data_IF_947632678795
#
_entry.id   IF_947632678795
#
_cell.length_a   1.000
_cell.length_b   1.000
_cell.length_c   1.000
_cell.angle_alpha   90.00
_cell.angle_beta   90.00
_cell.angle_gamma   90.00
#
_symmetry.space_group_name_H-M   'P 1'
#
loop_
_entity.id
_entity.type
_entity.pdbx_description
1 polymer ?
#
# COMPACT_ATOMS: atom_id res chain seq x y z
N UNK A 1 26.02 2.98 -12.29
CA UNK A 1 26.41 4.69 -12.34
C UNK A 1 25.30 5.21 -11.63
N UNK A 2 23.82 4.90 -11.09
CA UNK A 2 23.52 6.07 -9.95
C UNK A 2 23.54 5.45 -9.18
N UNK A 3 24.02 4.40 -8.24
CA UNK A 3 24.42 4.10 -7.45
C UNK A 3 25.34 4.46 -6.53
N UNK A 4 26.66 5.41 -7.60
CA UNK A 4 27.66 6.59 -6.83
C UNK A 4 26.67 7.95 -6.57
N UNK A 5 25.81 8.17 -7.18
CA UNK A 5 24.98 9.36 -6.72
C UNK A 5 24.17 9.73 -5.64
N UNK A 6 24.14 8.41 -5.12
CA UNK A 6 23.47 8.28 -3.67
C UNK A 6 23.98 8.12 -2.50
N UNK A 7 25.31 7.24 -2.94
CA UNK A 7 26.00 6.88 -1.58
C UNK A 7 26.93 8.24 -1.62
N UNK A 8 27.48 8.97 -2.43
CA UNK A 8 28.72 10.59 -2.21
C UNK A 8 27.59 11.47 -1.35
N UNK A 9 26.48 11.81 -1.48
CA UNK A 9 25.74 12.95 -0.32
C UNK A 9 25.55 11.85 0.86
N UNK A 10 25.33 10.88 1.33
CA UNK A 10 24.82 10.16 2.19
C UNK A 10 26.47 10.15 2.76
N UNK A 11 27.51 9.88 2.35
CA UNK A 11 29.15 10.27 2.89
C UNK A 11 29.46 11.58 3.12
N UNK A 12 28.98 12.30 2.49
CA UNK A 12 29.73 13.83 3.01
C UNK A 12 29.04 14.25 3.94
N UNK A 13 27.25 13.88 4.00
CA UNK A 13 26.28 14.23 5.42
C UNK A 13 26.78 13.70 6.33
N UNK A 14 27.72 12.34 6.69
CA UNK A 14 28.15 11.42 7.63
C UNK A 14 29.55 12.50 8.36
N UNK A 15 29.57 13.87 7.34
CA UNK A 15 31.00 14.06 7.79
C UNK A 15 31.31 16.02 8.44
N UNK A 16 30.41 15.63 9.27
CA UNK A 16 30.16 16.73 10.49
C UNK A 16 29.63 16.57 11.69
N UNK A 17 30.48 15.83 12.67
CA UNK A 17 29.81 15.77 13.93
C UNK A 17 28.33 16.52 15.02
N UNK A 18 27.58 16.00 15.85
CA UNK A 18 26.75 16.09 16.61
C UNK A 18 25.02 16.35 16.15
N UNK A 19 24.94 15.68 14.51
CA UNK A 19 23.41 14.98 14.05
C UNK A 19 23.29 13.69 13.66
N UNK A 20 23.98 12.98 14.48
CA UNK A 20 23.06 11.48 14.46
C UNK A 20 22.26 10.94 15.09
N UNK A 21 21.48 11.64 16.01
CA UNK A 21 20.45 11.84 16.64
C UNK A 21 19.22 12.31 15.78
N UNK A 22 19.65 13.68 15.34
CA UNK A 22 18.32 13.66 14.24
C UNK A 22 18.00 12.77 12.82
N UNK A 23 19.59 12.35 12.05
CA UNK A 23 19.30 11.66 10.95
C UNK A 23 18.67 10.11 11.56
N UNK A 24 19.49 9.37 12.55
CA UNK A 24 18.78 8.62 13.13
C UNK A 24 17.06 8.67 13.35
N UNK A 25 16.32 10.24 13.96
CA UNK A 25 15.46 10.23 14.28
C UNK A 25 14.23 10.15 12.66
N UNK A 26 14.86 10.88 11.92
CA UNK A 26 14.34 10.69 10.59
C UNK A 26 14.26 9.26 9.67
N UNK A 27 15.50 8.74 10.11
CA UNK A 27 15.62 7.49 8.62
C UNK A 27 14.83 6.16 10.43
N UNK A 28 14.86 6.40 11.74
CA UNK A 28 13.77 5.55 12.40
C UNK A 28 11.87 5.75 11.96
N UNK A 29 12.05 7.05 11.73
CA UNK A 29 10.65 7.56 11.65
C UNK A 29 10.11 6.46 9.73
N UNK A 30 10.61 6.86 9.37
CA UNK A 30 10.64 6.39 7.60
C UNK A 30 10.71 4.91 7.40
N UNK A 31 12.02 4.15 8.44
CA UNK A 31 11.97 2.73 8.51
C UNK A 31 11.07 2.36 9.37
N UNK A 32 10.42 3.31 10.45
CA UNK A 32 9.61 2.27 11.60
C UNK A 32 7.90 2.41 10.31
N UNK A 33 7.39 3.65 9.27
CA UNK A 33 6.35 3.75 8.85
C UNK A 33 6.57 3.05 7.60
N UNK A 34 7.66 2.37 6.88
CA UNK A 34 8.06 1.67 5.75
C UNK A 34 8.50 0.08 5.95
N UNK A 35 8.77 0.23 7.14
CA UNK A 35 9.38 -1.46 7.82
C UNK A 35 7.99 -2.63 7.54
N UNK A 36 6.84 -2.39 7.72
CA UNK A 36 5.73 -3.37 7.36
C UNK A 36 5.60 -3.84 5.67
N UNK A 37 5.37 -2.80 4.57
CA UNK A 37 5.22 -2.78 3.60
C UNK A 37 6.54 -3.45 3.07
N UNK A 38 7.47 -2.97 3.26
CA UNK A 38 9.35 -3.37 2.74
C UNK A 38 9.34 -4.36 3.42
N UNK A 39 9.14 -5.26 4.35
CA UNK A 39 8.90 -6.80 4.71
C UNK A 39 7.88 -7.56 3.66
N UNK A 40 7.26 -7.08 3.37
CA UNK A 40 5.99 -7.58 3.50
C UNK A 40 6.72 -7.74 0.91
N UNK A 41 7.15 -7.09 0.64
CA UNK A 41 7.76 -6.29 -1.06
C UNK A 41 8.94 -7.17 -0.89
N UNK A 42 9.93 -7.66 0.36
CA UNK A 42 11.24 -7.79 0.15
C UNK A 42 10.59 -9.30 0.20
N UNK A 43 10.44 -10.12 0.84
CA UNK A 43 9.35 -11.58 1.07
C UNK A 43 9.20 -12.06 -0.24
N UNK A 44 8.75 -11.06 -1.16
CA UNK A 44 7.67 -11.62 -2.58
C UNK A 44 9.29 -11.54 -3.49
N UNK A 45 9.69 -10.30 -3.46
CA UNK A 45 10.91 -10.23 -4.31
C UNK A 45 12.22 -11.28 -4.20
N UNK A 46 12.03 -11.84 -3.59
CA UNK A 46 13.07 -13.23 -3.16
C UNK A 46 12.35 -14.20 -3.46
N UNK A 47 11.09 -14.50 -3.13
CA UNK A 47 10.39 -15.51 -3.80
C UNK A 47 10.14 -15.95 -5.36
N UNK A 48 10.53 -14.42 -6.12
CA UNK A 48 10.38 -14.43 -7.42
C UNK A 48 11.61 -14.73 -7.81
N UNK A 49 12.86 -13.95 -7.22
CA UNK A 49 14.23 -13.98 -7.29
C UNK A 49 14.35 -15.66 -7.48
N UNK A 50 14.15 -16.53 -6.37
CA UNK A 50 14.40 -17.92 -6.84
C UNK A 50 13.25 -19.17 -7.52
N UNK A 51 12.47 -18.46 -7.90
CA UNK A 51 11.54 -19.61 -8.91
C UNK A 51 12.65 -18.90 -10.55
N UNK A 52 12.92 -17.81 -10.77
CA UNK A 52 13.56 -17.06 -12.14
C UNK A 52 15.12 -18.32 -12.13
N UNK A 53 15.93 -18.27 -10.90
CA UNK A 53 16.91 -18.72 -10.94
C UNK A 53 16.83 -20.35 -10.98
N UNK A 54 15.50 -21.07 -10.26
CA UNK A 54 15.35 -22.14 -10.62
C UNK A 54 15.49 -22.89 -12.29
N UNK A 55 14.45 -21.73 -12.88
CA UNK A 55 14.24 -21.95 -14.05
C UNK A 55 15.43 -21.68 -15.15
N UNK A 56 16.14 -20.54 -14.46
CA UNK A 56 17.88 -20.30 -15.27
C UNK A 56 18.47 -21.07 -15.41
N UNK A 57 18.55 -21.57 -14.21
CA UNK A 57 19.72 -23.06 -13.80
C UNK A 57 19.36 -24.13 -14.41
N UNK A 58 18.16 -24.68 -14.34
CA UNK A 58 17.23 -26.05 -15.18
C UNK A 58 17.63 -25.95 -16.31
N UNK A 59 17.28 -24.58 -17.51
CA UNK A 59 17.45 -24.53 -18.60
C UNK A 59 18.79 -24.50 -19.01
N UNK A 60 19.74 -23.79 -18.26
CA UNK A 60 21.22 -24.07 -18.63
C UNK A 60 22.17 -24.92 -18.27
N UNK A 61 21.89 -25.96 -17.16
CA UNK A 61 22.72 -26.57 -16.82
C UNK A 61 21.98 -28.08 -16.96
N UNK A 62 20.63 -28.21 -18.01
CA UNK A 62 20.21 -29.33 -18.30
C UNK A 62 19.76 -30.45 -16.94
N UNK A 63 19.42 -29.80 -16.40
CA UNK A 63 19.21 -30.55 -14.98
C UNK A 63 17.89 -31.11 -15.38
N UNK A 64 17.56 -31.65 -15.56
CA UNK A 64 15.61 -32.60 -16.21
C UNK A 64 14.68 -32.42 -14.74
N UNK A 65 15.58 -32.58 -13.37
CA UNK A 65 14.13 -32.68 -12.39
C UNK A 65 14.05 -31.72 -12.21
N UNK A 66 15.10 -30.62 -12.12
CA UNK A 66 14.86 -29.17 -11.61
C UNK A 66 13.71 -28.49 -12.63
N UNK A 67 13.90 -28.69 -14.42
CA UNK A 67 13.27 -28.30 -15.19
C UNK A 67 11.77 -28.84 -14.95
N UNK A 68 11.26 -30.15 -14.22
CA UNK A 68 10.07 -30.89 -14.51
C UNK A 68 9.57 -29.70 -12.45
N UNK A 69 9.97 -29.72 -11.71
CA UNK A 69 9.73 -29.33 -10.69
C UNK A 69 9.22 -27.91 -10.96
N UNK A 70 9.99 -27.10 -11.12
CA UNK A 70 9.93 -25.78 -12.07
C UNK A 70 8.43 -25.36 -12.66
N UNK A 71 8.11 -26.12 -14.17
CA UNK A 71 7.24 -26.41 -14.93
C UNK A 71 5.52 -27.16 -14.04
N UNK A 72 5.96 -27.77 -13.21
CA UNK A 72 4.93 -27.68 -12.43
C UNK A 72 4.14 -27.02 -11.27
N UNK A 73 4.87 -26.30 -10.97
CA UNK A 73 5.00 -25.36 -9.85
C UNK A 73 4.63 -24.10 -10.54
N UNK A 74 4.89 -23.97 -11.82
CA UNK A 74 4.53 -22.66 -12.66
C UNK A 74 2.92 -23.12 -13.15
N UNK A 75 2.72 -24.19 -13.21
CA UNK A 75 1.51 -24.71 -14.12
C UNK A 75 0.30 -24.85 -13.27
N UNK A 76 0.96 -24.96 -11.75
CA UNK A 76 -0.02 -25.15 -10.92
C UNK A 76 -0.74 -23.24 -10.07
N UNK A 77 0.17 -22.57 -10.21
CA UNK A 77 0.37 -21.30 -10.18
C UNK A 77 -0.91 -20.84 -11.42
N UNK A 78 0.03 -20.96 -12.58
CA UNK A 78 -1.14 -20.49 -13.94
C UNK A 78 -2.63 -20.95 -14.04
N UNK A 79 -2.74 -22.41 -13.53
CA UNK A 79 -4.31 -22.43 -13.68
C UNK A 79 -4.92 -21.90 -12.43
N UNK A 80 -4.21 -22.07 -11.05
CA UNK A 80 -5.29 -20.99 -10.24
C UNK A 80 -5.79 -19.74 -10.54
N UNK A 81 -4.01 -18.82 -11.10
CA UNK A 81 -3.91 -17.15 -11.95
C UNK A 81 -5.68 -17.58 -12.85
N UNK A 82 -5.88 -18.48 -13.44
CA UNK A 82 -6.92 -18.46 -14.93
C UNK A 82 -8.08 -18.90 -14.07
N UNK A 83 -8.13 -19.58 -12.70
CA UNK A 83 -9.70 -20.15 -12.22
C UNK A 83 -9.96 -18.61 -11.40
N UNK A 84 -9.21 -17.81 -10.86
CA UNK A 84 -9.20 -16.88 -10.31
C UNK A 84 -9.75 -15.37 -11.01
N UNK A 85 -9.15 -15.43 -12.62
CA UNK A 85 -9.18 -14.53 -13.64
C UNK A 85 -10.60 -14.59 -14.14
N UNK A 86 -11.31 -16.32 -14.10
CA UNK A 86 -12.65 -16.59 -14.13
C UNK A 86 -13.19 -16.09 -13.10
N UNK A 87 -13.38 -16.10 -11.92
CA UNK A 87 -14.37 -16.07 -10.91
C UNK A 87 -14.42 -14.52 -10.59
N UNK A 88 -13.49 -13.79 -11.14
CA UNK A 88 -13.36 -12.49 -10.70
C UNK A 88 -14.54 -11.67 -11.94
N UNK A 89 -14.03 -12.18 -13.00
CA UNK A 89 -14.93 -11.47 -14.07
C UNK A 89 -16.40 -12.22 -14.08
N UNK A 90 -16.81 -13.46 -13.60
CA UNK A 90 -18.37 -13.65 -13.20
C UNK A 90 -18.68 -12.87 -11.81
N UNK A 91 -17.99 -12.43 -10.89
CA UNK A 91 -18.47 -12.07 -9.70
C UNK A 91 -17.73 -10.64 -9.35
N UNK A 92 -17.82 -9.75 -9.79
CA UNK A 92 -16.97 -8.13 -9.81
C UNK A 92 -17.47 -7.92 -8.66
N UNK A 93 -18.67 -7.54 -8.31
CA UNK A 93 -19.33 -7.34 -7.38
C UNK A 93 -19.12 -7.26 -5.36
N UNK A 94 -18.80 -9.20 -6.26
CA UNK A 94 -18.82 -9.78 -4.33
C UNK A 94 -17.02 -9.34 -4.38
N UNK A 95 -16.42 -9.40 -4.79
CA UNK A 95 -15.04 -9.23 -4.79
C UNK A 95 -14.55 -7.64 -4.57
N UNK A 96 -15.25 -6.85 -5.52
CA UNK A 96 -15.66 -5.55 -4.82
C UNK A 96 -16.12 -4.69 -3.23
N UNK A 97 -17.22 -5.98 -2.91
CA UNK A 97 -17.81 -5.68 -1.35
C UNK A 97 -16.78 -6.31 -0.66
N UNK A 98 -16.01 -7.49 -0.69
CA UNK A 98 -14.99 -7.94 0.08
C UNK A 98 -13.80 -7.04 0.33
N UNK A 99 -13.38 -5.84 -0.55
CA UNK A 99 -12.85 -5.20 -0.44
C UNK A 99 -12.81 -3.95 0.31
N UNK A 100 -14.38 -3.74 0.13
CA UNK A 100 -14.95 -2.25 0.99
C UNK A 100 -14.85 -3.18 2.34
N UNK A 101 -15.16 -4.30 2.89
CA UNK A 101 -15.47 -4.68 3.97
C UNK A 101 -13.96 -4.60 4.77
N UNK A 102 -12.63 -5.14 4.19
CA UNK A 102 -11.56 -5.26 4.57
C UNK A 102 -11.03 -3.63 5.36
N UNK A 103 -11.33 -3.27 3.95
CA UNK A 103 -11.11 -1.47 4.45
C UNK A 103 -11.98 -0.70 5.80
N UNK A 104 -13.56 -1.07 5.57
CA UNK A 104 -14.56 -1.41 6.96
C UNK A 104 -13.45 -1.55 8.56
N UNK A 105 -12.99 -2.73 8.07
CA UNK A 105 -11.96 -3.42 9.25
C UNK A 105 -10.77 -2.18 9.55
N UNK A 106 -10.50 -2.11 8.66
CA UNK A 106 -9.68 -1.00 8.83
C UNK A 106 -9.50 0.22 9.45
N UNK A 107 -10.41 0.31 9.01
CA UNK A 107 -11.61 2.10 9.35
C UNK A 107 -11.65 1.74 10.73
N UNK A 108 -12.38 0.89 11.20
CA UNK A 108 -12.38 0.80 12.36
C UNK A 108 -11.82 0.43 13.91
N UNK A 109 -10.76 -0.46 13.33
CA UNK A 109 -9.09 -0.46 14.39
C UNK A 109 -8.33 0.60 13.74
N UNK A 110 -8.47 1.41 13.29
CA UNK A 110 -7.60 2.75 13.11
C UNK A 110 -7.00 3.45 14.62
N UNK A 111 -6.16 3.67 14.56
CA UNK A 111 -5.72 4.15 15.91
C UNK A 111 -5.37 5.16 15.80
N UNK A 112 -4.09 5.63 15.06
CA UNK A 112 -3.24 6.97 14.75
C UNK A 112 -2.71 6.86 13.55
N UNK A 113 -2.02 8.05 13.12
CA UNK A 113 -1.19 7.92 11.77
C UNK A 113 0.36 7.65 12.35
N UNK A 114 0.88 7.96 13.65
CA UNK A 114 1.77 7.07 14.39
C UNK A 114 1.82 5.69 14.59
N UNK A 115 0.41 5.30 14.77
CA UNK A 115 0.54 3.40 15.24
C UNK A 115 0.78 2.75 14.21
N UNK A 116 2.51 2.17 14.56
CA UNK A 116 2.51 1.28 13.65
C UNK A 116 2.11 -0.29 13.25
N UNK A 117 0.60 0.33 13.29
CA UNK A 117 -0.43 -0.93 12.67
C UNK A 117 -0.59 -0.95 11.38
N UNK A 118 -0.96 -2.46 10.35
CA UNK A 118 -1.85 -1.81 9.49
C UNK A 118 -2.64 -1.80 8.75
N UNK A 119 -3.78 -1.39 9.53
CA UNK A 119 -4.83 -1.25 9.97
C UNK A 119 -4.75 0.71 9.30
N UNK A 120 -3.74 1.20 10.32
CA UNK A 120 -3.85 2.96 9.71
C UNK A 120 -2.92 3.17 9.19
N UNK A 121 -2.01 2.68 8.30
CA UNK A 121 -1.29 2.94 7.17
C UNK A 121 -2.67 2.75 6.37
N UNK A 122 -3.28 1.61 5.94
CA UNK A 122 -4.34 1.37 4.84
C UNK A 122 -5.17 2.47 4.71
N UNK A 123 -5.60 2.96 6.12
CA UNK A 123 -6.34 4.16 5.92
C UNK A 123 -5.83 5.13 5.10
N UNK A 124 -4.25 5.60 5.79
CA UNK A 124 -3.67 6.66 5.70
C UNK A 124 -3.62 7.06 4.13
N UNK A 125 -2.97 5.33 3.10
CA UNK A 125 -2.61 5.17 1.96
C UNK A 125 -3.90 5.03 0.88
N UNK A 126 -5.29 5.14 1.14
CA UNK A 126 -6.72 4.66 0.56
C UNK A 126 -7.22 6.41 0.50
N UNK A 127 -6.90 7.20 1.67
CA UNK A 127 -8.03 8.39 1.95
C UNK A 127 -7.49 9.42 1.34
N UNK A 128 -5.93 9.24 1.05
CA UNK A 128 -5.48 10.43 0.81
C UNK A 128 -5.81 10.91 -0.72
N UNK A 129 -5.12 9.48 -1.56
CA UNK A 129 -5.30 9.16 -3.22
C UNK A 129 -6.35 9.48 -3.28
N UNK A 130 -7.70 8.76 -3.20
CA UNK A 130 -9.04 8.93 -3.16
C UNK A 130 -9.56 10.01 -2.96
N UNK A 131 -9.14 11.10 -1.91
CA UNK A 131 -10.13 12.33 -1.39
C UNK A 131 -11.03 11.74 -1.17
N UNK A 132 -11.34 10.95 -0.06
CA UNK A 132 -12.24 10.41 0.87
C UNK A 132 -12.14 10.16 2.25
N UNK A 133 -13.28 10.29 3.00
CA UNK A 133 -13.25 9.59 4.51
C UNK A 133 -13.83 9.35 5.29
N UNK A 134 -13.47 8.18 5.93
CA UNK A 134 -13.91 6.60 5.85
C UNK A 134 -14.62 5.97 4.97
N UNK A 135 -15.72 4.51 5.06
CA UNK A 135 -16.06 3.96 4.42
C UNK A 135 -17.57 5.02 3.74
N UNK A 136 -18.46 4.93 4.30
CA UNK A 136 -19.99 5.85 3.81
C UNK A 136 -19.69 7.31 4.10
N UNK A 137 -19.65 7.56 5.64
CA UNK A 137 -19.34 9.04 6.07
C UNK A 137 -18.88 8.63 7.95
N UNK A 138 -17.64 9.52 7.25
CA UNK A 138 -16.44 9.30 7.92
C UNK A 138 -16.65 10.03 9.82
N UNK A 139 -17.71 10.17 10.19
CA UNK A 139 -18.02 10.71 11.37
C UNK A 139 -17.94 9.87 12.70
N UNK A 140 -18.98 8.54 12.00
CA UNK A 140 -19.05 7.59 13.48
C UNK A 140 -18.16 6.39 13.46
N UNK A 141 -17.39 5.95 12.07
CA UNK A 141 -16.69 4.65 11.61
C UNK A 141 -15.25 4.54 12.04
N UNK A 142 -15.07 5.63 12.66
CA UNK A 142 -13.33 5.52 13.37
C UNK A 142 -13.40 5.53 15.17
N UNK A 143 -13.79 4.05 15.19
CA UNK A 143 -14.32 3.50 16.77
C UNK A 143 -13.55 3.71 17.98
N UNK A 144 -12.18 3.14 17.58
CA UNK A 144 -10.81 2.65 17.93
C UNK A 144 -9.79 4.05 17.81
N UNK A 145 -10.17 4.82 17.06
CA UNK A 145 -9.28 6.27 16.93
C UNK A 145 -9.06 6.94 17.65
N UNK A 146 -7.54 7.25 18.38
CA UNK A 146 -7.28 7.92 19.63
C UNK A 146 -7.65 9.73 19.23
N UNK A 147 -8.06 10.33 20.31
CA UNK A 147 -8.26 11.58 19.98
C UNK A 147 -7.35 12.72 20.12
N UNK A 148 -5.88 11.80 20.40
CA UNK A 148 -4.29 12.64 20.07
C UNK A 148 -3.55 12.17 19.12
N UNK A 149 -3.06 12.85 18.46
CA UNK A 149 -2.43 12.36 17.27
C UNK A 149 -1.40 13.35 16.54
N UNK A 150 0.10 12.86 16.47
CA UNK A 150 1.08 13.26 15.93
C UNK A 150 1.61 13.43 14.71
N UNK A 151 1.16 14.84 14.08
CA UNK A 151 1.82 14.63 12.36
C UNK A 151 2.43 16.01 12.02
N UNK A 152 3.16 15.59 11.35
CA UNK A 152 4.54 16.84 11.10
C UNK A 152 5.04 17.46 11.95
N UNK A 153 5.85 17.36 13.13
CA UNK A 153 6.23 17.90 14.13
C UNK A 153 5.14 18.46 15.51
N UNK A 154 4.25 18.40 14.91
CA UNK A 154 2.80 19.37 15.85
C UNK A 154 1.77 18.16 16.38
N UNK A 155 1.70 17.75 17.73
CA UNK A 155 0.18 17.26 18.64
C UNK A 155 -1.15 17.65 18.39
N UNK A 156 -1.25 17.03 17.80
CA UNK A 156 -2.94 17.44 17.75
C UNK A 156 -4.29 17.33 18.73
N UNK A 157 -4.85 17.67 19.40
CA UNK A 157 -5.87 17.08 20.34
C UNK A 157 -7.13 17.14 20.06
N UNK A 158 -8.07 16.66 20.29
CA UNK A 158 -9.56 16.47 20.29
C UNK A 158 -10.35 16.41 18.41
N UNK A 159 -9.06 15.26 18.30
CA UNK A 159 -9.60 15.19 16.79
C UNK A 159 -11.03 14.35 16.93
N UNK A 160 -11.42 14.81 16.16
CA UNK A 160 -13.29 14.32 15.41
C UNK A 160 -13.31 13.46 14.86
N UNK A 161 -11.74 13.54 13.77
CA UNK A 161 -11.68 12.39 12.41
C UNK A 161 -10.01 12.42 12.27
N UNK A 162 -9.67 11.20 11.38
CA UNK A 162 -8.11 11.05 11.44
C UNK A 162 -7.73 12.27 11.10
N UNK A 163 -6.15 12.77 10.55
CA UNK A 163 -5.40 13.06 9.88
C UNK A 163 -6.09 12.96 8.17
N UNK A 164 -5.66 12.06 8.02
CA UNK A 164 -5.73 11.46 6.45
C UNK A 164 -7.63 12.03 5.67
N UNK A 165 -8.49 12.13 6.62
CA UNK A 165 -9.62 12.74 6.04
C UNK A 165 -9.28 14.66 5.43
N UNK A 166 -8.13 15.45 6.11
CA UNK A 166 -7.84 16.38 5.36
C UNK A 166 -7.36 16.16 4.29
N UNK A 167 -7.89 17.34 3.55
CA UNK A 167 -7.10 18.13 2.43
C UNK A 167 -5.54 17.86 2.15
N UNK A 168 -5.06 16.64 1.40
CA UNK A 168 -3.21 16.98 1.17
C UNK A 168 -2.94 17.27 -0.11
N UNK A 169 -1.91 17.68 -0.88
CA UNK A 169 -1.17 17.35 -1.70
C UNK A 169 -0.43 16.57 -1.95
N UNK A 170 0.17 16.04 -3.40
CA UNK A 170 0.94 14.48 -3.58
C UNK A 170 2.54 14.76 -3.24
N UNK A 171 2.72 15.30 -1.75
CA UNK A 171 3.63 15.16 -0.93
C UNK A 171 3.50 14.72 0.59
N UNK A 172 1.62 14.60 0.38
CA UNK A 172 1.34 14.76 1.96
C UNK A 172 1.53 15.33 2.76
N UNK A 173 1.55 16.54 2.77
CA UNK A 173 1.21 17.91 3.50
C UNK A 173 -0.30 18.35 3.24
N UNK A 174 -0.43 18.92 4.55
CA UNK A 174 -1.94 19.34 4.56
C UNK A 174 -2.46 20.74 3.92
N UNK A 175 -3.38 20.70 3.52
CA UNK A 175 -3.37 22.27 2.52
C UNK A 175 -4.60 22.61 2.83
N UNK A 176 -5.43 21.75 3.61
CA UNK A 176 -6.77 22.26 4.14
C UNK A 176 -6.68 23.54 5.09
N UNK A 177 -6.88 24.57 5.13
CA UNK A 177 -6.99 25.18 6.32
C UNK A 177 -7.55 25.38 7.47
N UNK A 178 -6.59 25.06 8.10
CA UNK A 178 -7.61 25.03 9.95
C UNK A 178 -7.94 23.30 10.08
N UNK A 179 -7.20 22.52 8.89
CA UNK A 179 -7.43 20.60 9.26
C UNK A 179 -6.21 20.70 10.10
N UNK A 180 -5.94 19.46 10.94
CA UNK A 180 -7.00 19.10 11.53
C UNK A 180 -7.36 19.45 12.65
N UNK A 181 -7.28 21.15 12.84
CA UNK A 181 -8.29 21.48 14.41
C UNK A 181 -9.35 21.95 14.17
N UNK A 182 -9.77 21.66 13.04
CA UNK A 182 -11.42 22.22 12.24
C UNK A 182 -11.55 21.22 11.27
N UNK A 183 -12.42 20.20 11.31
CA UNK A 183 -13.11 19.42 9.99
C UNK A 183 -13.91 20.39 9.31
N UNK A 184 -14.12 20.53 7.94
CA UNK A 184 -15.45 20.98 7.19
C UNK A 184 -15.04 20.90 5.29
N UNK A 185 -16.09 20.85 5.17
CA UNK A 185 -16.17 19.96 3.61
C UNK A 185 -15.43 20.75 2.32
N UNK A 186 -14.81 22.08 2.92
CA UNK A 186 -13.66 22.83 2.22
C UNK A 186 -12.75 22.90 2.11
N UNK A 187 -12.48 22.18 3.47
CA UNK A 187 -10.84 21.78 4.01
C UNK A 187 -10.62 20.44 4.30
N UNK A 188 -11.15 19.80 4.08
CA UNK A 188 -12.08 18.00 4.44
C UNK A 188 -12.52 17.26 3.31
N UNK A 189 -11.97 15.68 3.50
CA UNK A 189 -13.35 14.84 2.60
C UNK A 189 -14.72 14.26 3.35
N UNK A 190 -14.87 15.05 4.57
CA UNK A 190 -15.39 14.12 5.68
C UNK A 190 -16.73 13.71 4.87
N UNK A 191 -17.16 14.74 3.82
CA UNK A 191 -18.52 13.88 3.41
C UNK A 191 -18.85 13.18 1.99
N UNK A 192 -17.24 12.93 1.85
CA UNK A 192 -17.34 12.17 1.19
C UNK A 192 -16.65 10.90 1.07
N UNK A 193 -17.21 9.82 1.45
CA UNK A 193 -17.28 8.21 1.51
C UNK A 193 -16.44 7.31 0.61
N UNK A 194 -15.32 6.26 0.98
CA UNK A 194 -14.21 5.83 0.27
C UNK A 194 -15.20 4.77 -0.46
N UNK A 195 -16.41 4.43 -0.76
CA UNK A 195 -16.64 2.99 -1.00
C UNK A 195 -16.69 3.07 -2.49
N UNK A 196 -17.18 4.16 -3.25
CA UNK A 196 -17.47 4.51 -4.67
C UNK A 196 -16.03 4.56 -5.12
N UNK A 197 -15.58 5.74 -4.75
CA UNK A 197 -13.83 5.53 -4.95
C UNK A 197 -13.27 4.43 -5.03
N UNK A 198 -12.89 3.37 -4.18
CA UNK A 198 -12.22 2.87 -3.57
C UNK A 198 -12.77 1.57 -4.71
N UNK A 199 -13.89 1.09 -4.65
CA UNK A 199 -14.89 -0.01 -5.45
C UNK A 199 -14.57 0.51 -7.12
N UNK A 200 -14.43 1.68 -6.92
CA UNK A 200 -13.71 2.19 -8.71
C UNK A 200 -12.66 1.77 -9.07
N UNK A 201 -11.49 2.31 -8.38
CA UNK A 201 -10.23 2.02 -8.22
C UNK A 201 -9.79 0.50 -8.68
N UNK A 202 -10.44 -0.12 -7.33
CA UNK A 202 -10.28 -1.75 -7.54
C UNK A 202 -10.31 -2.32 -8.92
N UNK A 203 -11.58 -2.08 -8.97
CA UNK A 203 -11.84 -3.10 -10.91
C UNK A 203 -11.29 -2.28 -11.56
N UNK A 204 -10.80 -0.75 -11.88
CA UNK A 204 -10.11 0.10 -12.76
C UNK A 204 -8.23 -0.94 -12.76
N UNK A 205 -7.61 -1.11 -11.73
CA UNK A 205 -6.68 -2.23 -11.74
C UNK A 205 -6.50 -3.26 -11.94
N UNK A 206 -7.62 -4.16 -11.44
CA UNK A 206 -7.95 -5.60 -11.46
C UNK A 206 -8.21 -6.13 -12.62
N UNK A 207 -8.75 -5.28 -13.74
CA UNK A 207 -9.24 -5.16 -15.06
C UNK A 207 -7.72 -5.46 -15.83
N UNK A 208 -7.35 -4.12 -15.51
CA UNK A 208 -6.01 -4.37 -16.21
C UNK A 208 -5.03 -5.50 -15.69
N UNK A 209 -5.08 -5.74 -14.68
CA UNK A 209 -3.98 -6.98 -14.21
C UNK A 209 -4.86 -8.52 -14.55
N UNK A 210 -6.03 -8.62 -15.14
CA UNK A 210 -6.70 -9.53 -15.63
C UNK A 210 -6.46 -9.46 -16.98
N UNK A 211 -6.57 -8.33 -17.96
CA UNK A 211 -6.43 -8.30 -19.34
C UNK A 211 -4.58 -8.67 -19.30
N UNK A 212 -3.85 -8.03 -18.58
CA UNK A 212 -2.50 -8.34 -18.95
C UNK A 212 -2.45 -10.23 -18.72
N UNK A 213 -2.58 -10.72 -17.83
CA UNK A 213 -2.59 -11.51 -17.99
C UNK A 213 -3.36 -13.09 -18.80
N UNK A 214 -4.68 -12.57 -19.20
CA UNK A 214 -4.70 -12.92 -20.61
C UNK A 214 -4.08 -13.09 -22.04
N UNK A 215 -3.76 -11.78 -21.82
CA UNK A 215 -2.76 -11.67 -22.62
C UNK A 215 -1.20 -12.08 -22.56
N UNK A 216 -0.71 -12.54 -21.62
CA UNK A 216 0.68 -13.26 -21.82
C UNK A 216 0.29 -14.70 -21.57
N UNK A 217 -0.78 -15.39 -21.18
CA UNK A 217 -1.79 -16.72 -21.55
C UNK A 217 -1.91 -16.78 -23.43
N UNK A 218 -2.17 -15.94 -23.85
CA UNK A 218 -2.31 -16.01 -25.46
C UNK A 218 -0.77 -16.18 -26.49
N UNK A 219 -0.12 -15.54 -25.82
CA UNK A 219 1.24 -15.67 -26.31
C UNK A 219 2.30 -16.53 -25.77
N UNK A 220 1.44 -17.52 -24.64
CA UNK A 220 2.28 -18.30 -24.94
C UNK A 220 1.52 -19.47 -24.97
N UNK A 221 0.95 -19.64 -25.75
CA UNK A 221 -0.48 -20.71 -25.93
C UNK A 221 -0.22 -20.55 -27.78
N UNK A 222 0.41 -19.84 -28.32
CA UNK A 222 0.45 -19.21 -29.86
C UNK A 222 2.30 -19.96 -30.41
#
# INVERSE_FOLDING_TARGET
MMLSGLITPLLTATGQNNEAAIVSEMLTEILGTTSFIGTVVFALGVTFTVLSGLGYCGACCNFKILLYLYAILMGIIGVALLAFVIAYFSNKDLFGDRVIELFQDSVNKYQSMRANTVHSLIVGLIQTPLKCCGVDNGTLEFKNMANQDFYQGIQYNNLSHPIPCCMMNNEYRLTGPGCPALFNETNSYIAQGCRGPLKSKFYHYTDYVAFGLIGVLFVLAS
#
